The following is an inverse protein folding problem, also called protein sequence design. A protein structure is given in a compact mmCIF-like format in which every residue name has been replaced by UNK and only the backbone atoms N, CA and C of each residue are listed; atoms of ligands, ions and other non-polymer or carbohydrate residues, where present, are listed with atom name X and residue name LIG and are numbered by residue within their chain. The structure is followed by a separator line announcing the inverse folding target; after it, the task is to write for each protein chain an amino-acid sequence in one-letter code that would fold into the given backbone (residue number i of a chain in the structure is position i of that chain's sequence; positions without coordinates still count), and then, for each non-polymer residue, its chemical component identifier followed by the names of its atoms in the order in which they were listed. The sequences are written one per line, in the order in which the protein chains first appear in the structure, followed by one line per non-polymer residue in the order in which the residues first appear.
data_IF_074501260833
#
_entry.id   IF_074501260833
#
_cell.length_a   1.000
_cell.length_b   1.000
_cell.length_c   1.000
_cell.angle_alpha   90.00
_cell.angle_beta   90.00
_cell.angle_gamma   90.00
#
_symmetry.space_group_name_H-M   'P 1'
#
loop_
_entity.id
_entity.type
_entity.pdbx_description
1 polymer ?
#
# COMPACT_ATOMS: atom_id res chain seq x y z
N UNK A 1 25.07 20.28 -5.25
CA UNK A 1 24.43 19.37 -5.84
C UNK A 1 24.10 18.15 -5.32
N UNK A 2 24.46 17.75 -3.79
CA UNK A 2 23.96 16.75 -3.11
C UNK A 2 22.60 17.04 -3.34
N UNK A 3 22.09 18.26 -2.54
CA UNK A 3 20.75 18.71 -2.33
C UNK A 3 19.71 17.53 -3.27
N UNK A 4 20.42 17.66 -4.74
CA UNK A 4 19.72 17.43 -5.79
C UNK A 4 19.41 15.98 -5.83
N UNK A 5 20.40 15.48 -6.23
CA UNK A 5 20.75 14.21 -5.95
C UNK A 5 19.74 13.40 -4.78
N UNK A 6 20.14 13.69 -3.48
CA UNK A 6 18.94 12.90 -2.15
C UNK A 6 17.83 13.50 -2.53
N UNK A 7 17.26 14.48 -3.29
CA UNK A 7 16.00 14.71 -3.51
C UNK A 7 15.59 13.63 -4.78
N UNK A 8 16.55 13.32 -5.71
CA UNK A 8 15.94 12.30 -6.62
C UNK A 8 15.94 11.10 -6.19
N UNK A 9 16.98 10.26 -5.34
CA UNK A 9 16.98 9.45 -5.20
C UNK A 9 15.10 9.08 -3.56
N UNK A 10 14.97 10.40 -3.54
CA UNK A 10 13.78 10.42 -2.30
C UNK A 10 12.51 10.23 -3.12
N UNK A 11 12.55 10.78 -4.68
CA UNK A 11 11.44 11.07 -4.83
C UNK A 11 10.49 9.41 -5.25
N UNK A 12 9.27 9.94 -5.64
CA UNK A 12 8.22 8.52 -5.59
C UNK A 12 8.76 8.06 -7.05
N UNK A 13 8.56 6.67 -7.32
CA UNK A 13 8.32 6.19 -8.57
C UNK A 13 7.39 6.97 -9.50
N UNK A 14 7.72 7.41 -10.69
CA UNK A 14 6.84 8.38 -11.10
C UNK A 14 5.80 7.26 -11.87
N UNK A 15 5.85 6.34 -11.83
CA UNK A 15 4.37 5.25 -12.03
C UNK A 15 3.32 5.27 -11.24
N UNK A 16 3.40 5.34 -9.81
CA UNK A 16 2.58 5.56 -8.69
C UNK A 16 1.49 6.85 -9.19
N UNK A 17 0.42 6.58 -8.91
CA UNK A 17 -0.50 8.20 -8.76
C UNK A 17 -0.55 8.36 -7.68
N UNK A 18 -1.11 9.71 -8.06
CA UNK A 18 -0.80 11.01 -7.50
C UNK A 18 -1.02 10.65 -5.56
N UNK A 19 -2.10 9.88 -5.76
CA UNK A 19 -2.51 9.58 -4.16
C UNK A 19 -0.77 9.02 -3.82
N UNK A 20 -0.44 7.93 -4.83
CA UNK A 20 0.26 6.90 -3.81
C UNK A 20 1.42 7.73 -4.00
N UNK A 21 2.10 8.58 -4.35
CA UNK A 21 3.15 9.66 -4.26
C UNK A 21 3.46 10.33 -3.18
N UNK A 22 1.53 10.79 -2.64
CA UNK A 22 1.82 11.29 -1.82
C UNK A 22 2.22 10.71 -0.07
N UNK A 23 1.79 9.40 -0.26
CA UNK A 23 2.12 8.70 0.73
C UNK A 23 3.48 8.31 0.91
N UNK A 24 4.06 8.55 -0.32
CA UNK A 24 5.85 8.18 -0.45
C UNK A 24 6.15 9.15 0.35
N UNK A 25 6.21 10.34 -0.16
CA UNK A 25 5.87 11.25 0.52
C UNK A 25 6.29 11.71 2.18
N UNK A 26 4.84 11.32 2.26
CA UNK A 26 4.30 11.55 3.96
C UNK A 26 5.45 10.14 4.77
N UNK A 27 5.34 9.06 4.13
CA UNK A 27 5.74 7.88 4.72
C UNK A 27 7.43 7.87 4.86
N UNK A 28 8.16 8.70 3.61
CA UNK A 28 9.61 8.60 3.76
C UNK A 28 9.96 9.98 4.44
N UNK A 29 9.83 10.87 4.87
CA UNK A 29 9.53 11.80 5.65
C UNK A 29 9.85 11.63 6.89
N UNK A 30 8.63 11.08 7.30
CA UNK A 30 8.03 10.78 9.00
C UNK A 30 8.78 9.77 9.30
N UNK A 31 9.37 8.86 8.46
CA UNK A 31 9.71 7.20 8.95
C UNK A 31 11.22 7.36 8.87
N UNK A 32 11.94 8.43 8.09
CA UNK A 32 13.06 9.06 7.47
C UNK A 32 13.69 7.70 6.93
N UNK A 33 12.97 7.03 6.09
CA UNK A 33 13.24 5.76 5.23
C UNK A 33 14.03 6.55 4.05
N UNK A 34 15.45 5.46 4.22
CA UNK A 34 16.38 6.14 3.47
C UNK A 34 17.53 5.01 2.96
N UNK A 35 16.74 3.74 3.20
CA UNK A 35 17.30 2.80 2.21
C UNK A 35 16.73 2.00 1.56
N UNK A 36 17.48 1.51 0.61
CA UNK A 36 17.02 0.80 -0.88
C UNK A 36 15.87 0.16 -0.60
N UNK A 37 16.29 -0.87 0.35
CA UNK A 37 15.41 -2.31 0.90
C UNK A 37 13.97 -1.04 1.09
N UNK A 38 14.08 -0.74 1.83
CA UNK A 38 12.69 0.06 2.60
C UNK A 38 11.96 0.60 1.39
N UNK A 39 12.75 1.48 0.71
CA UNK A 39 11.86 1.57 -0.42
C UNK A 39 11.65 1.12 -1.62
N UNK A 40 12.19 0.13 -1.84
CA UNK A 40 11.56 -1.19 -2.17
C UNK A 40 10.23 -1.95 -1.82
N UNK A 41 10.34 -1.45 -1.03
CA UNK A 41 9.21 -2.87 0.09
C UNK A 41 7.91 -1.31 0.11
N UNK A 42 8.25 -0.27 0.18
CA UNK A 42 7.48 0.86 -0.07
C UNK A 42 6.86 0.79 -1.24
N UNK A 43 7.55 0.77 -2.15
CA UNK A 43 6.62 0.78 -3.51
C UNK A 43 6.44 -0.18 -3.98
N UNK A 44 7.05 -1.80 -3.70
CA UNK A 44 5.85 -2.83 -3.38
C UNK A 44 4.21 -2.39 -2.99
N UNK A 45 4.23 -1.54 -1.59
CA UNK A 45 2.84 -1.65 -1.07
C UNK A 45 2.29 -0.15 -1.34
N UNK A 46 2.50 0.61 -2.24
CA UNK A 46 2.00 1.40 -2.79
C UNK A 46 1.15 0.81 -4.43
N UNK A 47 2.49 0.24 -5.19
CA UNK A 47 1.74 -0.69 -6.20
C UNK A 47 0.48 -0.88 -5.57
N UNK A 48 0.22 -1.73 -5.19
CA UNK A 48 -0.48 -2.67 -4.67
C UNK A 48 -1.67 -1.60 -4.24
N UNK A 49 -1.49 -0.85 -3.35
CA UNK A 49 -2.54 0.92 -3.12
C UNK A 49 -2.76 1.09 -4.41
N UNK A 50 -1.94 1.06 -5.55
CA UNK A 50 -3.10 1.69 -6.76
C UNK A 50 -4.01 0.49 -7.25
N UNK A 51 -3.22 -0.28 -7.21
CA UNK A 51 -4.21 -1.64 -7.77
C UNK A 51 -5.18 -1.75 -7.09
N UNK A 52 -4.91 -1.71 -5.71
CA UNK A 52 -6.24 -1.85 -5.12
C UNK A 52 -7.60 -0.65 -5.08
N UNK A 53 -6.95 0.37 -5.51
CA UNK A 53 -7.95 2.04 -6.05
C UNK A 53 -8.62 1.31 -7.37
N UNK A 54 -8.03 1.14 -8.11
CA UNK A 54 -8.28 0.94 -9.68
C UNK A 54 -9.77 -0.24 -9.65
N UNK A 55 -9.03 -1.39 -8.19
CA UNK A 55 -10.64 -2.25 -8.22
C UNK A 55 -11.32 -1.64 -7.77
N UNK A 56 -11.42 -0.39 -6.38
CA UNK A 56 -12.33 -0.63 -6.12
C UNK A 56 -13.14 0.71 -7.08
N UNK A 57 -12.53 1.63 -7.66
CA UNK A 57 -13.10 2.61 -9.03
C UNK A 57 -13.70 2.18 -9.78
N UNK A 58 -13.55 0.36 -10.11
CA UNK A 58 -14.24 -0.40 -11.24
C UNK A 58 -15.19 -1.17 -10.49
N UNK A 59 -15.38 -1.14 -9.46
CA UNK A 59 -16.17 -2.10 -8.75
C UNK A 59 -17.17 -1.03 -7.99
N UNK A 60 -16.89 0.11 -8.12
CA UNK A 60 -17.86 1.11 -7.75
C UNK A 60 -18.43 1.63 -8.45
N UNK A 61 -18.40 1.34 -9.80
CA UNK A 61 -19.00 1.85 -11.49
C UNK A 61 -19.71 0.54 -11.77
N UNK A 62 -19.15 -0.76 -11.48
CA UNK A 62 -20.10 -1.99 -12.15
C UNK A 62 -20.69 -2.16 -11.09
N UNK A 63 -20.74 -1.91 -9.70
CA UNK A 63 -21.52 -2.74 -8.67
C UNK A 63 -21.06 -3.91 -8.35
N UNK A 64 -21.12 -4.31 -7.36
CA UNK A 64 -20.64 -5.11 -6.35
C UNK A 64 -20.84 -7.14 -7.07
N UNK A 65 -22.27 -6.87 -7.86
CA UNK A 65 -22.54 -8.08 -8.85
C UNK A 65 -22.46 -7.40 -10.45
N UNK A 66 -21.82 -8.50 -11.10
CA UNK A 66 -22.30 -8.54 -12.41
C UNK A 66 -22.72 -9.69 -13.09
N UNK A 67 -23.73 -9.35 -14.53
CA UNK A 67 -24.10 -10.66 -14.68
C UNK A 67 -23.58 -11.47 -15.53
N UNK A 68 -23.16 -12.57 -15.29
CA UNK A 68 -22.41 -13.43 -15.96
C UNK A 68 -22.93 -13.96 -17.90
N UNK A 69 -22.00 -14.58 -18.59
CA UNK A 69 -22.59 -14.86 -19.60
C UNK A 69 -23.90 -15.74 -19.94
N UNK A 70 -24.48 -17.01 -18.33
CA UNK A 70 -25.31 -17.44 -18.70
C UNK A 70 -26.51 -16.32 -18.15
N UNK A 71 -26.41 -14.73 -17.45
CA UNK A 71 -27.31 -14.33 -16.82
C UNK A 71 -26.86 -14.61 -15.66
N UNK A 72 -26.33 -15.75 -15.16
CA UNK A 72 -26.78 -15.51 -13.79
C UNK A 72 -25.91 -14.61 -12.98
N UNK A 73 -26.01 -14.08 -11.54
CA UNK A 73 -25.33 -12.89 -11.27
C UNK A 73 -24.26 -13.61 -10.34
N UNK A 74 -22.95 -12.96 -10.48
CA UNK A 74 -22.29 -13.09 -10.19
C UNK A 74 -21.51 -11.80 -9.20
N UNK A 75 -20.39 -12.42 -8.32
CA UNK A 75 -19.92 -11.32 -7.59
C UNK A 75 -18.19 -10.99 -8.77
N UNK A 76 -18.45 -9.66 -8.70
CA UNK A 76 -17.45 -8.86 -9.27
C UNK A 76 -16.17 -9.37 -9.26
N UNK A 77 -15.49 -9.94 -10.12
CA UNK A 77 -14.20 -10.49 -9.88
C UNK A 77 -13.14 -9.79 -9.79
N UNK A 78 -13.25 -8.50 -9.66
CA UNK A 78 -12.00 -7.36 -9.04
C UNK A 78 -12.34 -7.39 -7.44
N UNK A 79 -13.72 -7.92 -7.18
CA UNK A 79 -13.32 -7.84 -5.67
C UNK A 79 -12.04 -8.96 -4.85
N UNK A 80 -11.34 -10.09 -5.80
CA UNK A 80 -10.22 -11.01 -5.14
C UNK A 80 -9.04 -10.46 -5.62
N UNK A 81 -9.39 -9.57 -6.29
CA UNK A 81 -8.07 -9.15 -6.84
C UNK A 81 -8.11 -7.63 -5.86
N UNK A 82 -9.09 -6.97 -5.30
CA UNK A 82 -9.17 -5.79 -4.78
C UNK A 82 -8.67 -6.16 -3.24
N UNK A 83 -9.03 -7.62 -2.65
CA UNK A 83 -8.56 -8.21 -1.26
C UNK A 83 -7.40 -8.78 -1.55
N UNK A 84 -6.90 -9.29 -2.43
CA UNK A 84 -5.07 -9.87 -2.50
C UNK A 84 -4.95 -8.27 -2.48
N UNK A 85 -4.98 -7.25 -3.28
CA UNK A 85 -4.08 -6.44 -3.21
C UNK A 85 -3.89 -5.40 -2.16
N UNK A 86 -4.83 -5.70 -1.35
CA UNK A 86 -5.16 -5.18 -0.13
C UNK A 86 -4.33 -5.28 1.10
N UNK A 87 -3.96 -7.01 0.89
CA UNK A 87 -3.38 -8.09 2.09
C UNK A 87 -1.67 -7.40 1.42
N UNK A 88 -1.46 -8.01 0.18
CA UNK A 88 -0.15 -7.65 -0.28
C UNK A 88 0.23 -6.45 0.47
N UNK A 89 -0.35 -5.07 0.07
CA UNK A 89 -0.21 -3.81 0.76
C UNK A 89 0.31 -3.70 2.05
N UNK A 90 -0.42 -4.33 3.12
CA UNK A 90 -0.67 -4.61 4.43
C UNK A 90 0.75 -5.54 4.78
N UNK A 91 1.29 -6.45 4.02
CA UNK A 91 2.20 -7.20 4.51
C UNK A 91 3.48 -6.26 4.23
N UNK A 92 3.69 -5.82 2.55
CA UNK A 92 5.05 -5.16 2.60
C UNK A 92 4.86 -3.81 4.00
N UNK A 93 3.70 -3.27 4.01
CA UNK A 93 3.90 -2.28 4.89
C UNK A 93 4.29 -3.13 6.24
N UNK A 94 3.80 -3.69 6.49
CA UNK A 94 3.90 -4.66 7.86
C UNK A 94 5.89 -5.67 7.96
N UNK A 95 5.97 -5.20 6.57
CA UNK A 95 8.24 -6.04 6.51
C UNK A 95 8.27 -4.67 6.57
N UNK A 96 8.11 -3.62 6.01
CA UNK A 96 8.73 -1.94 6.83
C UNK A 96 9.18 -2.54 7.86
N UNK A 97 8.12 -2.49 9.05
CA UNK A 97 8.29 -2.59 10.24
C UNK A 97 8.60 -1.29 10.56
N UNK A 98 7.74 -0.18 10.28
CA UNK A 98 7.57 0.98 10.82
C UNK A 98 7.08 0.96 12.58
N UNK A 99 7.74 1.83 12.72
CA UNK A 99 7.72 1.72 14.21
C UNK A 99 6.23 2.80 14.51
N UNK A 100 5.24 2.40 14.20
CA UNK A 100 4.09 3.12 14.24
C UNK A 100 3.55 3.34 15.49
N UNK A 101 3.85 2.26 16.32
CA UNK A 101 3.22 2.50 17.82
C UNK A 101 4.29 2.62 18.48
N UNK A 102 4.37 3.98 18.58
CA UNK A 102 4.98 4.18 20.02
C UNK A 102 5.37 3.40 20.92
N UNK A 103 4.46 3.47 21.44
CA UNK A 103 4.98 3.28 22.73
C UNK A 103 4.81 1.57 22.95
N UNK A 104 4.74 1.26 23.00
CA UNK A 104 4.82 0.66 23.12
C UNK A 104 5.06 -0.40 24.28
N UNK A 105 4.90 -0.44 24.61
CA UNK A 105 4.92 -0.45 26.10
C UNK A 105 3.63 -0.79 26.17
N UNK A 106 3.50 -2.10 26.09
CA UNK A 106 2.46 -2.66 25.68
C UNK A 106 2.36 -3.32 27.45
N UNK A 107 2.10 -3.34 27.92
CA UNK A 107 1.53 -3.44 29.40
C UNK A 107 1.59 -5.19 28.77
N UNK A 108 0.18 -5.09 28.42
CA UNK A 108 -0.37 -5.83 28.39
C UNK A 108 0.28 -7.33 27.98
N UNK A 109 1.36 -7.66 27.46
CA UNK A 109 2.22 -8.54 26.90
C UNK A 109 3.08 -9.35 28.05
N UNK A 110 2.73 -9.48 28.81
CA UNK A 110 3.52 -9.88 29.67
C UNK A 110 4.33 -10.95 28.96
N UNK A 111 5.99 -10.70 29.55
CA UNK A 111 6.43 -11.50 28.82
C UNK A 111 5.80 -12.94 29.55
N UNK A 112 6.34 -13.84 29.26
CA UNK A 112 5.90 -15.24 29.69
C UNK A 112 4.79 -15.39 29.80
N UNK A 113 4.48 -14.32 29.79
CA UNK A 113 2.56 -14.64 29.74
C UNK A 113 1.73 -15.22 29.04
#
# INVERSE_FOLDING_TARGET
MKPKIVALRSAAPEHLSAEARDWWQRITTEYSLDDDAGRLLLQTALEAFDRMRECQRQIQQDGLCIRGSTRQQRSHPLLQVERDSRSQMLQALKSLNLDLEPLRDRPGRPVGA
#
